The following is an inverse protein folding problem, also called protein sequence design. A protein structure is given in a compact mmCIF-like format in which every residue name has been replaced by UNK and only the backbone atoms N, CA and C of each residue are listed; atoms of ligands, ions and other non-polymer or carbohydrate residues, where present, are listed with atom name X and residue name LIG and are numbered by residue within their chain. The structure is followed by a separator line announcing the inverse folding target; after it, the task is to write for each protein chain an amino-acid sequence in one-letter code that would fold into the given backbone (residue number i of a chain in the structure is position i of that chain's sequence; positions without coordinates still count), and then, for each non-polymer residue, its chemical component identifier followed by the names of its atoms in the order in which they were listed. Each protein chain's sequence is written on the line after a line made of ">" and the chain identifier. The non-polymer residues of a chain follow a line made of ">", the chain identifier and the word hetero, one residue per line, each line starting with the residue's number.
data_IF_895701211863
#
_entry.id   IF_895701211863
#
_cell.length_a   1.000
_cell.length_b   1.000
_cell.length_c   1.000
_cell.angle_alpha   90.00
_cell.angle_beta   90.00
_cell.angle_gamma   90.00
#
_symmetry.space_group_name_H-M   'P 1'
#
loop_
_entity.id
_entity.type
_entity.pdbx_description
1 polymer ?
#
# COMPACT_ATOMS: atom_id res chain seq x y z
N UNK A 1 -16.51 12.33 3.60
CA UNK A 1 -16.75 10.47 3.68
C UNK A 1 -16.91 10.17 4.80
N UNK A 2 -17.73 9.31 5.60
CA UNK A 2 -17.57 8.66 6.60
C UNK A 2 -16.26 8.19 6.83
N UNK A 3 -15.41 8.22 8.26
CA UNK A 3 -14.17 7.66 7.96
C UNK A 3 -14.44 6.36 8.60
N UNK A 4 -15.70 5.74 8.68
CA UNK A 4 -15.95 4.67 9.46
C UNK A 4 -16.31 3.55 8.62
N UNK A 5 -16.45 4.18 7.42
CA UNK A 5 -16.92 3.17 6.00
C UNK A 5 -16.26 2.13 5.35
N UNK A 6 -15.99 1.27 5.71
CA UNK A 6 -15.01 0.29 4.84
C UNK A 6 -16.05 -0.24 3.43
N UNK A 7 -15.26 -0.15 2.01
CA UNK A 7 -15.94 -0.73 1.24
C UNK A 7 -14.97 -1.36 0.53
N UNK A 8 -15.74 -2.98 -0.16
CA UNK A 8 -15.06 -4.14 -0.60
C UNK A 8 -15.91 -4.35 -1.76
N UNK A 9 -15.16 -5.24 -2.87
CA UNK A 9 -16.20 -5.61 -3.79
C UNK A 9 -17.44 -6.57 -3.37
N UNK A 10 -17.40 -7.01 -2.50
CA UNK A 10 -18.77 -7.67 -2.06
C UNK A 10 -19.97 -6.89 -1.26
N UNK A 11 -19.39 -5.59 -0.77
CA UNK A 11 -20.09 -4.94 0.23
C UNK A 11 -19.34 -3.89 0.98
N UNK A 12 -20.24 -3.51 2.16
CA UNK A 12 -19.70 -2.19 3.17
C UNK A 12 -20.16 -2.34 4.18
N UNK A 13 -19.05 -2.04 5.47
CA UNK A 13 -19.56 -2.31 6.51
C UNK A 13 -19.01 -0.77 7.43
N UNK A 14 -19.60 -0.82 8.67
CA UNK A 14 -18.75 0.11 9.41
C UNK A 14 -17.79 -0.49 10.48
N UNK A 15 -16.74 0.50 10.43
CA UNK A 15 -15.18 -0.06 10.84
C UNK A 15 -15.73 0.53 12.75
N UNK A 16 -15.46 -0.29 13.78
CA UNK A 16 -15.53 0.56 15.40
C UNK A 16 -14.22 1.35 15.11
N UNK A 17 -14.80 2.39 16.45
CA UNK A 17 -14.01 3.82 16.68
C UNK A 17 -12.57 2.99 17.15
N UNK A 18 -11.83 4.11 16.61
CA UNK A 18 -10.18 3.54 16.66
C UNK A 18 -9.64 2.33 16.01
N UNK A 19 -10.32 1.93 14.79
CA UNK A 19 -9.60 0.93 14.15
C UNK A 19 -8.87 1.46 13.06
N UNK A 20 -7.94 1.20 12.62
CA UNK A 20 -7.04 1.01 11.73
C UNK A 20 -7.19 0.17 10.55
N UNK A 21 -7.41 0.87 9.14
CA UNK A 21 -7.31 -0.06 7.94
C UNK A 21 -5.73 -0.95 7.72
N UNK A 22 -5.75 -1.65 7.68
CA UNK A 22 -4.34 -2.35 7.52
C UNK A 22 -4.67 -3.41 6.19
N UNK A 23 -5.47 -3.65 5.45
CA UNK A 23 -6.36 -4.52 4.44
C UNK A 23 -4.77 -4.59 3.13
N UNK A 24 -4.83 -5.41 2.88
CA UNK A 24 -4.38 -6.24 1.70
C UNK A 24 -4.75 -6.40 0.96
N UNK A 25 -5.06 -5.95 -0.60
CA UNK A 25 -5.91 -5.98 -1.12
C UNK A 25 -4.65 -6.88 -2.60
N UNK A 26 -4.77 -7.87 -3.24
CA UNK A 26 -4.25 -8.85 -3.80
C UNK A 26 -4.55 -9.41 -4.75
N UNK A 27 -4.62 -8.93 -6.25
CA UNK A 27 -4.95 -9.50 -7.55
C UNK A 27 -3.86 -10.43 -8.44
N UNK A 28 -4.57 -11.52 -8.50
CA UNK A 28 -3.63 -12.84 -8.72
C UNK A 28 -4.39 -13.38 -9.68
N UNK A 29 -3.50 -13.27 -11.02
CA UNK A 29 -3.62 -14.62 -11.95
C UNK A 29 -4.18 -16.16 -11.44
N UNK A 30 -5.14 -16.82 -11.25
CA UNK A 30 -5.60 -17.99 -11.02
C UNK A 30 -4.69 -18.90 -11.67
N UNK A 31 -3.94 -18.78 -12.87
CA UNK A 31 -2.99 -19.50 -14.20
C UNK A 31 -1.70 -19.16 -13.92
N UNK A 32 -0.97 -18.14 -13.08
CA UNK A 32 0.38 -17.50 -12.72
C UNK A 32 0.77 -17.38 -14.00
N UNK A 33 0.15 -16.92 -14.99
CA UNK A 33 0.94 -16.15 -16.11
C UNK A 33 0.94 -14.97 -15.81
N UNK A 34 0.80 -14.05 -15.08
CA UNK A 34 0.84 -12.87 -14.67
C UNK A 34 1.88 -12.91 -12.90
N UNK A 35 2.04 -11.90 -12.82
CA UNK A 35 2.40 -11.58 -11.40
C UNK A 35 1.74 -10.89 -10.71
N UNK A 36 1.35 -11.27 -9.57
CA UNK A 36 0.07 -10.37 -8.92
C UNK A 36 0.50 -9.09 -8.31
N UNK A 37 -0.89 -8.45 -7.88
CA UNK A 37 -0.57 -6.99 -7.63
C UNK A 37 -1.16 -6.78 -6.38
N UNK A 38 -0.71 -5.73 -5.79
CA UNK A 38 -1.01 -6.04 -3.95
C UNK A 38 -1.14 -4.57 -4.10
N UNK A 39 -1.94 -4.31 -3.24
CA UNK A 39 -2.53 -2.80 -2.98
C UNK A 39 -2.34 -2.89 -1.00
N UNK A 40 -1.75 -2.02 -0.49
CA UNK A 40 -1.20 -2.12 0.92
C UNK A 40 -1.87 -0.65 1.20
N UNK A 41 -2.02 -0.37 2.86
CA UNK A 41 -1.97 1.07 3.36
C UNK A 41 -1.18 1.08 3.98
N UNK A 42 -0.74 2.19 4.54
CA UNK A 42 -0.47 2.79 5.48
C UNK A 42 -0.15 3.79 5.67
N UNK A 43 0.51 4.99 7.07
CA UNK A 43 0.15 6.51 7.37
C UNK A 43 1.36 6.79 7.10
N UNK A 44 1.18 7.97 6.42
CA UNK A 44 2.21 8.99 6.73
C UNK A 44 3.28 9.46 8.23
N UNK A 45 2.35 8.76 9.27
CA UNK A 45 2.89 8.83 10.79
C UNK A 45 3.43 10.59 10.93
N UNK A 46 4.82 10.19 11.14
CA UNK A 46 5.62 11.73 11.55
C UNK A 46 6.05 11.82 10.55
N UNK A 47 6.43 11.66 9.08
CA UNK A 47 6.74 12.19 8.16
C UNK A 47 6.62 13.15 7.63
N UNK A 48 6.84 14.72 7.23
CA UNK A 48 6.53 15.84 7.23
C UNK A 48 5.55 15.53 5.37
N UNK A 49 6.30 14.71 4.45
CA UNK A 49 6.05 14.62 3.15
C UNK A 49 5.83 13.04 2.54
N UNK A 50 4.96 13.00 1.30
CA UNK A 50 5.46 11.71 1.00
C UNK A 50 6.88 10.91 0.65
N UNK A 51 7.33 12.13 0.21
CA UNK A 51 9.19 11.91 -0.31
C UNK A 51 9.75 11.24 0.80
N UNK A 52 9.46 11.55 1.89
CA UNK A 52 10.41 11.34 3.17
C UNK A 52 9.51 9.94 3.38
N UNK A 53 9.03 9.80 3.44
CA UNK A 53 8.03 8.57 3.63
C UNK A 53 8.45 7.43 2.71
N UNK A 54 8.30 7.56 1.98
CA UNK A 54 9.20 6.34 0.40
C UNK A 54 10.31 6.16 0.90
N UNK A 55 10.97 7.29 1.02
CA UNK A 55 12.61 6.99 1.50
C UNK A 55 12.60 6.21 2.51
N UNK A 56 11.75 5.99 3.59
CA UNK A 56 12.13 5.52 4.66
C UNK A 56 11.34 4.16 4.60
N UNK A 57 10.41 3.96 3.58
CA UNK A 57 10.12 2.48 3.18
C UNK A 57 11.06 1.75 2.56
N UNK A 58 11.66 2.64 1.47
CA UNK A 58 13.10 1.84 1.06
C UNK A 58 14.33 1.60 1.70
N UNK A 59 14.87 2.21 2.53
CA UNK A 59 15.53 2.36 3.37
C UNK A 59 15.06 0.80 4.40
N UNK A 60 13.65 0.69 4.20
CA UNK A 60 13.31 -0.88 5.24
C UNK A 60 13.03 -1.83 4.30
N UNK A 61 13.46 -1.62 3.11
CA UNK A 61 13.09 -2.61 1.92
C UNK A 61 14.70 -3.17 1.86
N UNK A 62 15.96 -2.75 1.85
CA UNK A 62 17.15 -2.56 1.62
C UNK A 62 17.45 -3.26 2.62
N UNK A 63 17.22 -3.30 3.90
CA UNK A 63 17.46 -3.65 5.14
C UNK A 63 17.31 -4.79 5.57
N UNK A 64 16.10 -5.46 4.95
CA UNK A 64 14.99 -6.60 5.39
C UNK A 64 15.15 -7.73 4.50
N UNK A 65 14.77 -6.75 2.74
CA UNK A 65 14.77 -7.70 1.85
C UNK A 65 16.55 -8.18 1.29
N UNK A 66 17.00 -10.00 1.39
CA UNK A 66 17.63 -10.13 0.83
C UNK A 66 17.92 -9.73 -0.89
N UNK A 67 19.43 -9.21 -1.03
CA UNK A 67 19.72 -9.09 -2.57
C UNK A 67 18.83 -7.80 -3.11
N UNK A 68 18.48 -7.14 -2.07
CA UNK A 68 17.84 -6.10 -2.72
C UNK A 68 18.64 -5.00 -3.71
N UNK A 69 18.10 -4.61 -5.25
CA UNK A 69 18.60 -3.55 -5.70
C UNK A 69 17.52 -2.67 -6.27
N UNK A 70 17.52 -1.41 -5.88
CA UNK A 70 16.87 -0.29 -5.92
C UNK A 70 17.17 0.53 -7.41
N UNK A 71 16.23 0.16 -8.14
CA UNK A 71 15.89 1.11 -9.55
C UNK A 71 15.79 2.75 -9.30
N UNK A 72 16.20 3.40 -10.38
CA UNK A 72 16.11 5.00 -10.21
C UNK A 72 14.62 5.31 -10.09
N UNK A 73 14.13 6.02 -9.31
CA UNK A 73 12.58 6.47 -8.76
C UNK A 73 12.56 7.50 -10.04
N UNK A 74 10.78 7.33 -10.15
CA UNK A 74 10.20 7.90 -11.43
C UNK A 74 9.17 8.50 -10.89
N UNK A 75 8.61 9.50 -11.47
CA UNK A 75 7.53 10.10 -10.55
C UNK A 75 6.08 9.29 -11.41
N UNK A 76 4.98 9.12 -10.49
CA UNK A 76 3.91 8.55 -11.21
C UNK A 76 2.68 9.41 -10.75
N UNK A 77 1.57 8.97 -11.56
CA UNK A 77 0.28 9.66 -12.20
C UNK A 77 -0.42 8.31 -11.78
N UNK A 78 -1.54 8.32 -10.62
CA UNK A 78 -2.65 7.66 -10.32
C UNK A 78 -3.92 7.92 -10.72
N UNK A 79 -4.15 7.13 -12.44
CA UNK A 79 -5.25 7.40 -12.98
C UNK A 79 -5.02 8.90 -14.35
N UNK A 80 -6.07 9.44 -14.89
CA UNK A 80 -6.23 10.05 -15.74
C UNK A 80 -6.69 10.99 -15.41
#
# INVERSE_FOLDING_TARGET
>A
MDKNICRFSEGMITLPEGYCERTLNTLADPRSAMPPVTISRDKLANHNNPEEYISSQLAILQRQMKDWQQQANQPVVFGR
#
